data_IF_908736001824
#
_entry.id   IF_908736001824
#
_cell.length_a   1.000
_cell.length_b   1.000
_cell.length_c   1.000
_cell.angle_alpha   90.00
_cell.angle_beta   90.00
_cell.angle_gamma   90.00
#
_symmetry.space_group_name_H-M   'P 1'
#
loop_
_entity.id
_entity.type
_entity.pdbx_description
1 polymer ?
#
# COMPACT_ATOMS: atom_id res chain seq x y z
N UNK A 1 -25.23 -28.84 4.62
CA UNK A 1 -24.43 -27.85 4.84
C UNK A 1 -24.60 -26.71 3.74
N UNK A 2 -25.81 -25.79 4.35
CA UNK A 2 -26.05 -24.49 3.35
C UNK A 2 -25.17 -23.56 2.64
N UNK A 3 -24.97 -23.31 1.44
CA UNK A 3 -24.42 -22.97 0.54
C UNK A 3 -23.92 -21.22 1.33
N UNK A 4 -22.46 -20.95 0.76
CA UNK A 4 -22.14 -19.25 1.31
C UNK A 4 -22.83 -18.73 1.11
N UNK A 5 -23.61 -17.62 1.34
CA UNK A 5 -24.29 -16.06 1.27
C UNK A 5 -23.00 -15.63 0.49
N UNK A 6 -23.26 -15.80 -0.62
CA UNK A 6 -22.18 -14.76 -1.75
C UNK A 6 -21.99 -13.36 -1.74
N UNK A 7 -23.41 -12.74 -1.19
CA UNK A 7 -23.50 -11.42 -0.48
C UNK A 7 -22.99 -10.81 0.10
N UNK A 8 -23.11 -11.61 1.58
CA UNK A 8 -22.27 -11.67 2.35
C UNK A 8 -20.75 -11.53 2.74
N UNK A 9 -20.34 -12.33 1.96
CA UNK A 9 -18.94 -13.10 1.67
C UNK A 9 -17.85 -11.19 0.42
N UNK A 10 -18.54 -11.28 -0.27
CA UNK A 10 -18.05 -9.98 -0.95
C UNK A 10 -18.21 -8.96 -0.42
N UNK A 11 -19.23 -8.36 0.16
CA UNK A 11 -19.50 -7.34 1.46
C UNK A 11 -18.29 -7.48 2.38
N UNK A 12 -18.04 -8.41 3.08
CA UNK A 12 -17.08 -9.14 4.22
C UNK A 12 -15.81 -8.84 3.34
N UNK A 13 -15.50 -9.49 2.51
CA UNK A 13 -14.09 -9.07 1.81
C UNK A 13 -13.98 -7.83 1.11
N UNK A 14 -15.16 -7.33 0.67
CA UNK A 14 -15.06 -5.40 0.66
C UNK A 14 -14.34 -4.57 1.79
N UNK A 15 -14.54 -4.99 3.12
CA UNK A 15 -14.17 -4.48 4.25
C UNK A 15 -12.50 -4.78 4.75
N UNK A 16 -12.34 -5.68 3.92
CA UNK A 16 -10.58 -6.17 3.64
C UNK A 16 -10.70 -7.08 4.97
N UNK A 17 -11.42 -8.00 5.69
CA UNK A 17 -12.12 -8.98 6.29
C UNK A 17 -11.15 -10.20 6.05
N UNK A 18 -10.54 -10.75 6.69
CA UNK A 18 -9.66 -12.41 5.95
C UNK A 18 -10.75 -13.10 5.65
N UNK A 19 -10.73 -14.39 4.82
CA UNK A 19 -10.85 -15.84 5.19
C UNK A 19 -10.49 -17.02 5.50
N UNK A 20 -10.58 -17.84 6.45
CA UNK A 20 -10.12 -19.07 6.96
C UNK A 20 -9.33 -19.48 5.15
N UNK A 21 -8.47 -20.08 5.30
CA UNK A 21 -7.86 -20.98 3.80
C UNK A 21 -8.88 -21.97 3.90
N UNK A 22 -8.93 -23.01 4.44
CA UNK A 22 -10.03 -24.17 4.72
C UNK A 22 -11.49 -23.76 4.26
N UNK A 23 -12.18 -22.75 4.57
CA UNK A 23 -13.57 -22.06 4.27
C UNK A 23 -13.22 -22.03 2.72
N UNK A 24 -11.90 -20.77 2.13
CA UNK A 24 -12.07 -20.30 0.90
C UNK A 24 -12.20 -22.07 -0.02
N UNK A 25 -11.20 -22.61 0.29
CA UNK A 25 -10.86 -23.92 -0.63
C UNK A 25 -12.44 -24.70 -0.80
N UNK A 26 -12.95 -24.77 0.77
CA UNK A 26 -14.33 -25.93 0.58
C UNK A 26 -15.42 -25.15 -0.14
N UNK A 27 -15.77 -23.51 -0.15
CA UNK A 27 -16.14 -23.05 -1.07
C UNK A 27 -16.00 -23.39 -2.19
N UNK A 28 -14.67 -23.09 -3.06
CA UNK A 28 -14.45 -23.02 -4.03
C UNK A 28 -15.03 -24.17 -4.76
N UNK A 29 -14.55 -25.35 -3.94
CA UNK A 29 -15.00 -26.54 -4.76
C UNK A 29 -16.57 -26.89 -4.91
N UNK A 30 -17.48 -26.32 -3.70
CA UNK A 30 -19.18 -26.53 -3.83
C UNK A 30 -19.51 -25.08 -5.11
N UNK A 31 -19.35 -24.19 -5.32
CA UNK A 31 -19.13 -23.09 -6.28
C UNK A 31 -18.84 -24.26 -7.84
N UNK A 32 -17.98 -24.55 -7.92
CA UNK A 32 -17.44 -25.57 -9.04
C UNK A 32 -18.36 -26.47 -8.93
N UNK A 33 -19.09 -27.41 -8.12
CA UNK A 33 -19.91 -28.14 -8.97
C UNK A 33 -21.61 -27.58 -8.55
N UNK A 34 -21.92 -26.32 -8.08
CA UNK A 34 -22.77 -25.49 -8.51
C UNK A 34 -22.73 -25.14 -9.87
N UNK A 35 -21.50 -24.77 -10.42
CA UNK A 35 -21.56 -24.27 -12.08
C UNK A 35 -21.84 -25.17 -12.76
N UNK A 36 -21.33 -26.38 -12.69
CA UNK A 36 -21.32 -27.78 -13.47
C UNK A 36 -22.98 -27.89 -13.56
N UNK A 37 -23.81 -27.83 -12.31
CA UNK A 37 -25.26 -27.96 -12.25
C UNK A 37 -26.28 -27.27 -12.71
N UNK A 38 -25.67 -25.71 -12.38
CA UNK A 38 -26.78 -24.63 -13.51
C UNK A 38 -25.20 -23.62 -14.08
N UNK A 39 -24.95 -23.43 -14.92
CA UNK A 39 -23.94 -22.80 -15.76
C UNK A 39 -25.02 -21.59 -16.29
N UNK A 40 -26.45 -21.46 -15.80
CA UNK A 40 -27.51 -20.39 -16.53
C UNK A 40 -27.62 -19.45 -14.64
N UNK A 41 -27.52 -20.10 -13.79
CA UNK A 41 -27.56 -19.32 -12.35
C UNK A 41 -26.30 -18.21 -12.38
N UNK A 42 -26.42 -16.74 -12.62
CA UNK A 42 -25.24 -15.76 -12.30
C UNK A 42 -24.91 -15.86 -11.08
N UNK A 43 -25.42 -16.28 -9.77
CA UNK A 43 -25.10 -15.95 -8.29
C UNK A 43 -24.25 -17.08 -8.38
N UNK A 44 -24.29 -18.68 -9.15
CA UNK A 44 -23.46 -19.24 -8.73
C UNK A 44 -21.89 -18.81 -9.66
N UNK A 45 -21.85 -18.25 -10.84
CA UNK A 45 -20.85 -17.94 -11.25
C UNK A 45 -20.01 -16.87 -10.44
N UNK A 46 -20.79 -16.17 -10.01
CA UNK A 46 -20.40 -15.21 -9.06
C UNK A 46 -19.59 -15.30 -8.02
N UNK A 47 -20.18 -16.58 -7.28
CA UNK A 47 -19.54 -17.44 -6.33
C UNK A 47 -18.36 -17.79 -6.60
N UNK A 48 -18.24 -18.44 -7.85
CA UNK A 48 -16.72 -19.28 -8.22
C UNK A 48 -16.03 -18.17 -8.71
N UNK A 49 -16.39 -17.21 -9.14
CA UNK A 49 -15.34 -16.11 -9.26
C UNK A 49 -15.00 -15.59 -8.52
N UNK A 50 -15.34 -15.26 -7.12
CA UNK A 50 -15.51 -14.37 -6.09
C UNK A 50 -14.51 -15.51 -5.47
N UNK A 51 -14.54 -16.72 -4.79
CA UNK A 51 -13.62 -18.20 -4.77
C UNK A 51 -12.23 -18.01 -5.42
N UNK A 52 -12.56 -17.77 -6.23
CA UNK A 52 -11.47 -18.18 -7.10
C UNK A 52 -10.52 -16.95 -7.23
N UNK A 53 -11.06 -15.83 -7.01
CA UNK A 53 -10.41 -14.50 -6.63
C UNK A 53 -9.65 -14.58 -5.22
N UNK A 54 -10.74 -14.89 -4.57
CA UNK A 54 -9.99 -15.15 -2.58
C UNK A 54 -8.73 -15.77 -2.75
N UNK A 55 -8.77 -16.88 -3.41
CA UNK A 55 -7.62 -18.23 -3.47
C UNK A 55 -6.57 -17.46 -4.12
N UNK A 56 -6.53 -16.63 -4.68
CA UNK A 56 -5.40 -15.73 -5.33
C UNK A 56 -5.73 -16.17 -6.91
N UNK A 57 -6.34 -16.88 -7.40
CA UNK A 57 -6.16 -16.70 -8.71
C UNK A 57 -7.28 -15.41 -9.61
N UNK A 58 -6.68 -14.75 -9.62
CA UNK A 58 -7.07 -13.04 -9.93
C UNK A 58 -7.75 -13.57 -11.40
N UNK A 59 -6.58 -13.73 -12.33
CA UNK A 59 -7.17 -14.30 -13.76
C UNK A 59 -8.36 -14.90 -14.31
N UNK A 60 -7.97 -15.99 -13.25
CA UNK A 60 -9.63 -16.92 -12.89
C UNK A 60 -10.98 -16.51 -13.10
N UNK A 61 -10.43 -15.69 -11.61
CA UNK A 61 -11.22 -15.33 -10.82
C UNK A 61 -11.80 -13.82 -11.55
N UNK A 62 -11.12 -13.52 -12.44
CA UNK A 62 -11.51 -12.22 -12.90
C UNK A 62 -12.56 -12.33 -13.86
N UNK A 63 -11.70 -13.22 -15.08
CA UNK A 63 -12.81 -14.20 -16.34
C UNK A 63 -13.91 -14.44 -15.93
N UNK A 64 -13.96 -15.13 -14.67
CA UNK A 64 -15.19 -15.98 -14.27
C UNK A 64 -16.40 -14.63 -13.97
N UNK A 65 -16.01 -13.56 -12.95
CA UNK A 65 -16.86 -12.66 -12.78
C UNK A 65 -17.15 -11.88 -13.78
N UNK A 66 -16.25 -11.29 -15.34
CA UNK A 66 -16.65 -10.50 -16.60
C UNK A 66 -17.51 -11.43 -17.31
N UNK A 67 -17.74 -13.35 -17.19
CA UNK A 67 -18.35 -14.00 -17.63
C UNK A 67 -19.53 -13.23 -17.01
N UNK A 68 -20.17 -13.40 -15.62
CA UNK A 68 -20.81 -12.76 -14.94
C UNK A 68 -22.10 -11.66 -15.59
N UNK A 69 -21.21 -10.87 -15.80
CA UNK A 69 -21.30 -9.36 -15.94
C UNK A 69 -21.93 -9.50 -16.96
N UNK A 70 -21.75 -9.97 -17.91
CA UNK A 70 -22.17 -10.16 -19.51
C UNK A 70 -23.62 -11.20 -19.54
N UNK A 71 -23.67 -11.95 -18.55
CA UNK A 71 -24.51 -12.96 -18.49
C UNK A 71 -25.85 -12.24 -17.98
N UNK A 72 -25.96 -11.57 -17.03
CA UNK A 72 -26.74 -10.69 -16.33
C UNK A 72 -26.00 -9.67 -15.84
N UNK A 73 -26.16 -8.67 -16.56
CA UNK A 73 -25.77 -7.13 -16.35
C UNK A 73 -26.57 -6.33 -15.12
N UNK A 74 -28.08 -6.94 -15.27
CA UNK A 74 -29.17 -5.99 -14.15
C UNK A 74 -28.97 -6.47 -12.57
N UNK A 75 -27.95 -7.40 -12.30
CA UNK A 75 -27.74 -7.99 -11.41
C UNK A 75 -26.50 -7.31 -10.57
N UNK A 76 -27.05 -6.30 -9.41
CA UNK A 76 -26.37 -5.75 -8.60
C UNK A 76 -25.26 -6.21 -8.22
N UNK A 77 -25.34 -7.49 -7.49
CA UNK A 77 -24.09 -8.42 -7.32
C UNK A 77 -22.86 -8.81 -7.86
N UNK A 78 -23.26 -8.49 -8.95
CA UNK A 78 -22.21 -8.89 -9.93
C UNK A 78 -21.75 -7.64 -9.95
N UNK A 79 -21.86 -6.30 -10.29
CA UNK A 79 -21.34 -5.09 -10.38
C UNK A 79 -20.39 -4.64 -8.86
N UNK A 80 -20.72 -5.36 -7.79
CA UNK A 80 -20.01 -5.63 -6.45
C UNK A 80 -19.32 -6.46 -6.74
N UNK A 81 -19.14 -7.36 -7.06
CA UNK A 81 -18.15 -8.55 -7.41
C UNK A 81 -17.04 -7.67 -8.37
N UNK A 82 -17.63 -6.95 -9.34
CA UNK A 82 -16.50 -6.23 -10.33
C UNK A 82 -15.45 -5.27 -9.67
N UNK A 83 -16.43 -4.42 -8.86
CA UNK A 83 -15.77 -3.67 -8.09
C UNK A 83 -14.28 -3.96 -7.12
N UNK A 84 -15.24 -5.32 -6.49
CA UNK A 84 -13.95 -5.98 -5.82
C UNK A 84 -12.77 -6.53 -6.43
N UNK A 85 -12.90 -6.94 -7.52
CA UNK A 85 -11.37 -7.43 -8.54
C UNK A 85 -11.43 -6.51 -9.03
N UNK A 86 -11.80 -5.20 -9.11
CA UNK A 86 -11.07 -3.90 -9.75
C UNK A 86 -10.20 -3.31 -9.35
N UNK A 87 -10.39 -3.14 -7.65
CA UNK A 87 -9.82 -2.81 -6.57
C UNK A 87 -9.02 -3.37 -6.35
N UNK A 88 -8.69 -4.64 -6.43
CA UNK A 88 -7.76 -5.63 -6.31
C UNK A 88 -6.69 -5.82 -7.40
N UNK A 89 -6.92 -5.45 -8.66
CA UNK A 89 -6.16 -5.41 -9.90
C UNK A 89 -6.09 -3.39 -10.01
N UNK A 90 -6.17 -2.87 -8.94
CA UNK A 90 -5.68 -1.69 -9.26
C UNK A 90 -6.01 -0.80 -10.23
N UNK A 91 -7.45 -0.99 -10.51
CA UNK A 91 -8.44 -0.67 -11.74
C UNK A 91 -9.61 0.32 -10.98
N UNK A 92 -9.00 1.06 -10.48
CA UNK A 92 -9.90 2.06 -9.61
C UNK A 92 -10.98 3.08 -10.19
N UNK A 93 -10.77 3.54 -11.45
CA UNK A 93 -11.70 3.90 -12.63
C UNK A 93 -12.71 2.91 -12.66
N UNK A 94 -12.71 1.87 -13.02
CA UNK A 94 -13.30 0.58 -13.07
C UNK A 94 -14.51 0.19 -12.25
N UNK A 95 -13.50 0.28 -11.01
CA UNK A 95 -14.34 0.05 -9.82
C UNK A 95 -15.44 0.95 -9.21
N UNK A 96 -14.84 2.14 -9.79
CA UNK A 96 -15.78 3.11 -9.74
C UNK A 96 -17.08 3.33 -10.44
N UNK A 97 -16.60 2.78 -11.55
CA UNK A 97 -18.17 2.73 -12.81
C UNK A 97 -19.09 1.34 -12.42
N UNK A 98 -18.41 0.19 -11.30
CA UNK A 98 -18.92 -0.76 -10.74
C UNK A 98 -19.79 -0.45 -10.01
N UNK A 99 -18.93 0.37 -8.92
CA UNK A 99 -19.70 0.81 -7.61
C UNK A 99 -20.91 1.63 -8.03
N UNK A 100 -20.95 2.49 -9.22
CA UNK A 100 -21.89 3.40 -9.60
C UNK A 100 -23.00 2.63 -10.24
N UNK A 101 -22.61 1.41 -10.85
CA UNK A 101 -23.72 0.33 -11.44
C UNK A 101 -24.22 -0.21 -10.41
N UNK A 102 -23.94 -0.91 -9.50
CA UNK A 102 -24.72 -1.24 -8.15
C UNK A 102 -25.11 -0.46 -7.33
N UNK A 103 -25.19 0.94 -6.88
CA UNK A 103 -25.74 1.61 -6.74
C UNK A 103 -27.60 2.08 -7.36
N UNK A 104 -26.94 2.18 -8.85
CA UNK A 104 -28.39 2.02 -9.86
C UNK A 104 -29.09 1.08 -9.77
N UNK A 105 -28.50 -0.64 -9.76
CA UNK A 105 -29.26 -1.58 -9.84
C UNK A 105 -29.76 -2.00 -8.36
N UNK A 106 -28.96 -1.75 -7.36
CA UNK A 106 -29.90 -1.72 -6.15
C UNK A 106 -30.24 -0.56 -5.10
N UNK A 107 -31.17 0.41 -5.90
CA UNK A 107 -30.80 1.49 -4.71
C UNK A 107 -31.62 1.44 -3.39
N UNK A 108 -31.81 0.51 -3.05
CA UNK A 108 -32.01 0.38 -1.39
C UNK A 108 -31.70 -1.17 -0.31
N UNK A 109 -30.81 -1.18 -1.54
CA UNK A 109 -29.83 -2.18 -0.46
C UNK A 109 -29.06 -1.93 0.77
N UNK A 110 -29.12 -2.34 1.59
CA UNK A 110 -28.30 -2.15 3.22
C UNK A 110 -26.87 -2.11 2.92
N UNK A 111 -26.34 -2.30 1.89
CA UNK A 111 -25.11 -2.02 1.47
C UNK A 111 -24.66 -0.95 0.43
N UNK A 112 -25.43 -0.17 0.47
CA UNK A 112 -25.28 1.34 -0.12
C UNK A 112 -24.13 2.22 0.47
N UNK A 113 -24.45 2.16 1.69
CA UNK A 113 -23.11 3.03 2.56
C UNK A 113 -21.97 2.42 2.00
N UNK A 114 -21.30 1.36 1.93
CA UNK A 114 -20.64 0.21 1.73
C UNK A 114 -19.84 0.68 0.44
N UNK A 115 -21.01 0.51 -0.51
CA UNK A 115 -20.34 0.80 -1.75
C UNK A 115 -19.82 2.13 -2.16
N UNK A 116 -20.50 3.39 -1.37
CA UNK A 116 -20.13 4.39 -1.22
C UNK A 116 -19.03 4.48 -0.66
N UNK A 117 -18.85 4.30 0.61
CA UNK A 117 -17.27 4.12 1.10
C UNK A 117 -16.12 3.89 -0.09
N UNK A 118 -16.26 2.43 -0.55
CA UNK A 118 -15.58 2.46 -1.79
C UNK A 118 -15.16 2.62 -2.56
N UNK A 119 -16.31 3.79 -3.30
CA UNK A 119 -16.12 4.56 -4.43
C UNK A 119 -14.97 5.75 -3.67
N UNK A 120 -15.25 6.37 -2.30
CA UNK A 120 -14.53 7.48 -1.81
C UNK A 120 -12.67 6.57 -1.70
N UNK A 121 -12.81 5.63 -1.36
CA UNK A 121 -11.37 4.75 -1.37
C UNK A 121 -10.65 5.14 -2.80
N UNK A 122 -11.69 4.65 -4.06
CA UNK A 122 -11.05 4.63 -5.50
C UNK A 122 -10.83 5.86 -5.59
N UNK A 123 -11.23 6.77 -5.05
CA UNK A 123 -11.16 8.16 -6.14
C UNK A 123 -9.36 8.38 -5.16
N UNK A 124 -9.43 8.41 -3.75
CA UNK A 124 -8.33 8.63 -2.72
C UNK A 124 -7.44 8.15 -3.28
N UNK A 125 -7.84 6.36 -3.63
CA UNK A 125 -6.22 6.19 -4.85
C UNK A 125 -6.05 6.41 -6.00
N UNK A 126 -7.29 7.02 -6.80
CA UNK A 126 -6.87 8.04 -8.09
C UNK A 126 -6.36 9.62 -7.94
N UNK A 127 -6.23 9.64 -6.48
CA UNK A 127 -5.97 11.28 -6.36
C UNK A 127 -6.78 12.03 -6.73
N UNK A 128 -8.07 12.20 -6.98
CA UNK A 128 -9.39 12.71 -7.38
C UNK A 128 -9.78 13.76 -5.93
N UNK A 129 -9.37 14.29 -5.17
CA UNK A 129 -9.52 14.57 -3.82
C UNK A 129 -10.35 15.70 -3.67
N UNK A 130 -10.83 16.65 -5.22
CA UNK A 130 -11.52 17.53 -4.87
C UNK A 130 -13.03 16.54 -5.18
N UNK A 131 -13.23 15.42 -6.25
CA UNK A 131 -14.23 14.49 -6.41
C UNK A 131 -14.59 13.85 -5.83
N UNK A 132 -13.56 13.86 -4.68
CA UNK A 132 -13.62 12.39 -3.75
C UNK A 132 -14.75 13.59 -2.49
N UNK A 133 -13.93 15.18 -1.96
CA UNK A 133 -14.91 15.45 -1.36
C UNK A 133 -16.42 15.80 -1.57
N UNK A 134 -16.35 15.91 -2.88
CA UNK A 134 -17.85 16.27 -3.52
C UNK A 134 -18.92 15.40 -3.11
N UNK A 135 -18.31 13.60 -3.37
CA UNK A 135 -18.92 13.15 -3.36
C UNK A 135 -19.22 12.28 -1.98
N UNK A 136 -18.51 12.71 -0.60
CA UNK A 136 -18.42 12.55 0.85
C UNK A 136 -19.46 13.50 0.72
N UNK A 137 -19.58 14.20 0.68
CA UNK A 137 -20.48 15.83 0.85
C UNK A 137 -21.92 15.30 0.34
N UNK A 138 -22.30 15.10 -0.52
CA UNK A 138 -23.63 14.23 -1.03
C UNK A 138 -23.91 13.42 -0.42
N UNK A 139 -23.44 12.29 0.11
CA UNK A 139 -23.81 11.03 0.96
C UNK A 139 -23.58 11.48 2.46
N UNK A 140 -23.32 11.94 2.96
CA UNK A 140 -23.12 12.75 4.35
C UNK A 140 -24.06 12.32 4.83
N UNK A 141 -25.39 12.93 4.70
CA UNK A 141 -27.08 12.84 4.95
C UNK A 141 -27.82 12.13 4.85
N UNK A 142 -27.46 10.84 4.20
CA UNK A 142 -28.10 9.32 4.08
C UNK A 142 -26.99 8.59 4.46
N UNK A 143 -26.24 8.53 4.88
CA UNK A 143 -24.88 7.80 5.36
C UNK A 143 -24.77 7.21 7.37
N UNK A 144 -24.99 5.67 7.18
CA UNK A 144 -25.31 5.34 8.57
C UNK A 144 -23.87 6.54 9.05
N UNK A 145 -24.58 5.81 10.60
CA UNK A 145 -23.51 6.95 11.50
C UNK A 145 -21.81 5.58 11.91
N UNK A 146 -22.43 4.30 12.08
CA UNK A 146 -20.96 3.49 12.17
C UNK A 146 -19.91 4.04 10.94
N UNK A 147 -20.29 4.99 9.82
CA UNK A 147 -19.21 5.30 8.57
C UNK A 147 -18.56 6.57 8.77
N UNK A 148 -19.34 7.32 9.75
CA UNK A 148 -19.26 8.53 10.08
C UNK A 148 -17.61 9.03 10.00
N UNK A 149 -17.04 8.37 11.31
CA UNK A 149 -15.47 8.24 11.26
C UNK A 149 -14.78 8.53 10.43
N UNK A 150 -14.75 7.07 9.55
CA UNK A 150 -14.10 6.74 8.14
C UNK A 150 -14.10 8.03 7.19
N UNK A 151 -15.29 8.56 7.07
CA UNK A 151 -15.65 9.69 6.15
C UNK A 151 -14.93 11.07 6.50
N UNK A 152 -15.24 11.19 7.62
CA UNK A 152 -14.35 12.27 8.17
C UNK A 152 -13.06 12.34 8.13
N UNK A 153 -11.98 11.11 8.28
CA UNK A 153 -10.94 10.68 8.41
C UNK A 153 -10.35 11.05 6.81
N UNK A 154 -11.07 10.08 6.03
CA UNK A 154 -11.10 10.37 4.38
C UNK A 154 -11.44 11.96 4.10
N UNK A 155 -12.00 13.00 4.51
CA UNK A 155 -12.24 14.56 3.95
C UNK A 155 -11.14 14.97 4.43
N UNK A 156 -10.81 14.92 5.64
CA UNK A 156 -9.66 15.25 6.61
C UNK A 156 -8.29 14.84 5.68
N UNK A 157 -7.87 13.74 4.93
CA UNK A 157 -7.10 13.30 4.53
C UNK A 157 -6.47 14.57 3.00
N UNK A 158 -8.39 14.03 2.29
CA UNK A 158 -8.34 14.65 1.09
C UNK A 158 -7.96 16.26 1.35
N UNK A 159 -8.49 17.07 2.05
CA UNK A 159 -8.17 18.52 2.04
C UNK A 159 -6.71 18.87 3.21
N UNK A 160 -5.77 17.39 3.95
CA UNK A 160 -4.56 17.76 4.05
C UNK A 160 -3.84 18.13 2.44
N UNK A 161 -4.52 16.95 1.34
CA UNK A 161 -3.71 16.51 0.15
C UNK A 161 -3.56 17.90 -0.61
N UNK A 162 -4.76 18.32 -0.18
CA UNK A 162 -5.16 19.68 -0.79
C UNK A 162 -4.44 21.08 -0.14
N UNK A 163 -3.54 21.09 0.86
CA UNK A 163 -3.08 21.68 1.54
C UNK A 163 -4.08 23.03 2.36
N UNK A 164 -5.45 22.66 2.82
CA UNK A 164 -6.30 23.00 3.12
C UNK A 164 -6.33 22.70 4.67
N UNK A 165 -4.97 23.18 5.31
CA UNK A 165 -4.91 22.79 6.29
C UNK A 165 -5.89 23.12 7.83
N UNK A 166 -7.16 24.05 7.69
CA UNK A 166 -8.00 24.48 8.64
C UNK A 166 -9.06 23.40 8.46
N UNK A 167 -9.33 23.15 7.58
CA UNK A 167 -10.59 22.20 7.05
C UNK A 167 -10.16 21.03 7.43
N UNK A 168 -8.95 19.90 6.72
CA UNK A 168 -8.36 19.05 7.03
C UNK A 168 -8.19 18.73 9.44
N UNK A 169 -7.99 19.58 9.96
CA UNK A 169 -7.69 19.58 11.31
C UNK A 169 -9.58 19.57 11.55
N UNK A 170 -10.79 20.69 11.24
CA UNK A 170 -11.89 20.90 11.20
C UNK A 170 -12.15 19.07 11.02
N UNK A 171 -12.45 18.31 10.09
CA UNK A 171 -12.98 16.75 10.05
C UNK A 171 -12.04 15.99 10.86
N UNK A 172 -10.61 16.58 11.44
CA UNK A 172 -10.27 15.44 12.16
C UNK A 172 -10.94 16.07 13.47
N UNK A 173 -11.02 16.86 13.59
CA UNK A 173 -11.51 17.19 15.61
C UNK A 173 -13.12 16.79 15.69
N UNK A 174 -13.81 16.33 14.61
CA UNK A 174 -15.19 15.59 14.95
C UNK A 174 -14.84 14.61 15.46
N UNK A 175 -13.76 13.62 14.27
CA UNK A 175 -13.58 12.18 15.05
C UNK A 175 -13.25 12.18 16.46
N UNK A 176 -11.87 13.33 16.84
CA UNK A 176 -11.64 13.23 18.06
C UNK A 176 -12.04 13.75 19.10
N UNK A 177 -13.42 14.17 18.70
CA UNK A 177 -14.51 14.31 20.04
C UNK A 177 -15.38 13.53 20.42
N UNK A 178 -14.98 11.99 20.08
CA UNK A 178 -15.33 10.52 20.70
C UNK A 178 -14.24 9.73 21.32
N UNK A 179 -14.05 9.74 22.15
CA UNK A 179 -12.76 9.15 23.11
C UNK A 179 -12.84 7.44 22.75
N UNK A 180 -12.77 7.33 20.78
CA UNK A 180 -11.97 5.77 20.88
C UNK A 180 -10.94 5.99 20.39
N UNK A 181 -10.36 4.86 20.13
CA UNK A 181 -9.40 5.11 19.92
C UNK A 181 -8.67 5.68 18.46
N UNK A 182 -9.40 5.66 17.71
CA UNK A 182 -9.65 6.42 16.30
C UNK A 182 -9.54 7.96 16.48
N UNK A 183 -10.30 8.24 17.54
CA UNK A 183 -10.77 9.46 17.88
C UNK A 183 -9.52 10.08 18.36
N UNK A 184 -9.05 9.30 19.31
CA UNK A 184 -7.53 9.68 20.13
C UNK A 184 -6.15 10.02 19.02
N UNK A 185 -6.22 9.21 17.91
CA UNK A 185 -5.56 9.19 16.99
C UNK A 185 -5.76 10.19 16.42
N UNK A 186 -6.36 10.63 15.83
CA UNK A 186 -6.81 12.19 15.35
C UNK A 186 -6.67 13.17 16.19
N UNK A 187 -6.85 13.19 17.76
CA UNK A 187 -6.10 14.17 18.31
C UNK A 187 -4.73 14.04 18.27
N UNK A 188 -3.90 13.02 18.31
CA UNK A 188 -2.81 13.50 18.13
C UNK A 188 -1.94 13.82 17.09
N UNK A 189 -2.95 13.53 15.75
CA UNK A 189 -2.33 13.84 14.82
C UNK A 189 -2.73 15.71 14.38
N UNK A 190 -3.94 16.36 15.05
CA UNK A 190 -4.17 17.47 14.85
C UNK A 190 -3.40 18.18 16.30
N UNK A 191 -2.24 17.22 16.54
CA UNK A 191 -1.48 17.54 17.86
C UNK A 191 -0.18 17.87 16.79
N UNK A 192 0.59 17.03 15.96
CA UNK A 192 1.28 17.10 15.29
C UNK A 192 0.90 17.97 13.80
N UNK A 193 0.19 18.15 13.75
CA UNK A 193 0.02 19.30 12.30
C UNK A 193 0.09 20.81 13.12
N UNK A 194 -0.11 21.19 14.08
CA UNK A 194 -0.19 22.14 15.26
C UNK A 194 1.38 22.26 15.53
N UNK A 195 2.29 21.68 15.21
CA UNK A 195 3.64 21.29 16.18
C UNK A 195 4.13 20.87 17.85
N UNK A 196 2.55 21.05 17.95
CA UNK A 196 2.54 20.29 19.55
C UNK A 196 2.86 18.48 19.70
N UNK A 197 3.99 18.25 19.41
CA UNK A 197 4.43 16.76 19.25
C UNK A 197 4.96 16.23 20.94
N UNK A 198 4.88 17.17 21.80
CA UNK A 198 5.06 16.84 23.41
C UNK A 198 3.21 16.34 23.47
N UNK A 199 2.15 17.00 23.63
CA UNK A 199 0.81 16.67 23.68
C UNK A 199 0.75 15.14 22.64
N UNK A 200 0.90 15.21 21.74
CA UNK A 200 0.89 13.92 20.56
C UNK A 200 1.58 12.85 21.10
N UNK A 201 2.45 13.03 21.80
CA UNK A 201 3.20 11.88 22.07
C UNK A 201 2.34 11.27 23.42
N UNK A 202 2.02 12.47 24.54
CA UNK A 202 1.32 11.71 25.45
C UNK A 202 -0.02 10.83 25.23
N UNK A 203 -0.78 11.89 24.20
CA UNK A 203 -2.11 10.94 23.95
C UNK A 203 -1.67 9.62 23.36
N UNK A 204 -0.83 9.56 22.32
CA UNK A 204 -0.55 8.06 21.70
C UNK A 204 0.14 7.41 22.75
N UNK A 205 1.12 7.77 23.56
CA UNK A 205 1.21 6.60 24.40
C UNK A 205 0.09 6.34 25.79
N UNK A 206 -0.97 6.62 26.06
CA UNK A 206 -2.16 6.29 26.92
C UNK A 206 -3.65 6.09 26.26
N UNK A 207 -3.54 6.20 24.52
CA UNK A 207 -4.20 5.61 24.08
C UNK A 207 -4.58 3.92 23.73
N UNK A 208 -3.79 3.59 24.17
CA UNK A 208 -3.61 1.69 24.01
C UNK A 208 -3.25 0.97 24.75
N UNK A 209 -4.28 0.83 25.63
CA UNK A 209 -3.99 -0.24 26.73
C UNK A 209 -4.11 -1.83 26.13
N UNK A 210 -4.78 -2.23 25.43
CA UNK A 210 -5.02 -3.72 24.76
C UNK A 210 -4.26 -4.04 23.41
N UNK A 211 -3.59 -4.34 22.86
CA UNK A 211 -3.00 -4.78 21.36
C UNK A 211 -2.82 -5.62 21.32
N UNK A 212 -3.26 -6.35 20.74
CA UNK A 212 -2.74 -7.88 19.50
C UNK A 212 -1.39 -7.36 19.30
N UNK A 213 -0.22 -7.83 19.78
CA UNK A 213 0.98 -7.23 18.76
C UNK A 213 0.92 -7.84 17.59
N UNK A 214 1.46 -6.53 16.87
CA UNK A 214 1.42 -7.13 15.30
C UNK A 214 0.50 -7.26 14.68
N UNK A 215 -1.14 -7.15 15.15
CA UNK A 215 -1.76 -6.51 14.22
C UNK A 215 -1.93 -4.84 13.48
N UNK A 216 -2.34 -4.73 12.59
CA UNK A 216 -2.35 -3.58 11.72
C UNK A 216 -2.71 -1.96 12.31
N UNK A 217 -3.34 -2.36 13.47
CA UNK A 217 -3.80 -1.45 14.04
C UNK A 217 -2.42 -0.66 15.12
N UNK A 218 -1.65 -2.07 15.79
CA UNK A 218 -0.66 -1.88 16.55
C UNK A 218 0.54 -1.02 15.78
N UNK A 219 0.79 -1.65 14.47
CA UNK A 219 1.60 -1.15 13.28
C UNK A 219 1.42 0.39 13.34
N UNK A 220 0.55 1.04 12.58
CA UNK A 220 0.14 2.33 12.02
C UNK A 220 0.29 3.07 13.36
N UNK A 221 -0.09 2.27 14.57
CA UNK A 221 -0.21 3.28 16.03
C UNK A 221 1.24 3.29 16.40
N UNK A 222 2.26 2.04 16.18
CA UNK A 222 3.69 2.34 16.93
C UNK A 222 4.55 3.22 15.46
N UNK A 223 4.10 3.10 14.39
CA UNK A 223 4.54 4.56 12.84
C UNK A 223 4.16 5.31 13.42
N UNK A 224 3.15 6.07 14.32
CA UNK A 224 2.77 7.30 14.15
C UNK A 224 4.07 7.61 16.17
N UNK A 225 3.41 7.06 16.76
CA UNK A 225 4.57 7.16 17.75
C UNK A 225 6.28 7.45 17.29
N UNK A 226 6.60 7.08 16.28
CA UNK A 226 8.35 6.97 16.04
C UNK A 226 7.95 8.59 15.29
N UNK A 227 7.17 8.87 13.98
CA UNK A 227 6.98 10.22 14.10
C UNK A 227 7.42 11.10 15.27
N UNK A 228 6.49 10.81 16.56
CA UNK A 228 6.64 12.02 17.83
C UNK A 228 7.91 11.70 17.95
N UNK A 229 8.84 10.74 17.88
CA UNK A 229 9.96 11.07 18.47
C UNK A 229 10.90 11.56 17.43
N UNK A 230 10.54 11.39 16.40
CA UNK A 230 11.28 12.09 15.17
C UNK A 230 11.57 13.29 15.26
N UNK A 231 10.40 13.66 15.13
CA UNK A 231 10.03 15.43 15.59
C UNK A 231 10.39 15.94 16.79
N UNK A 232 11.26 15.16 17.76
CA UNK A 232 11.23 15.57 19.11
C UNK A 232 12.47 15.67 18.96
N UNK A 233 13.14 15.11 18.28
CA UNK A 233 15.24 14.96 17.73
C UNK A 233 15.55 13.57 18.39
N UNK A 234 14.76 12.73 18.93
CA UNK A 234 15.00 11.41 19.95
C UNK A 234 15.03 10.61 18.66
N UNK A 235 15.86 10.66 17.64
CA UNK A 235 15.51 9.80 16.43
C UNK A 235 16.26 8.36 16.81
N UNK A 236 17.02 7.92 17.87
CA UNK A 236 17.43 6.72 18.45
C UNK A 236 15.97 5.92 18.48
N UNK A 237 15.14 6.18 19.60
CA UNK A 237 14.11 5.70 19.49
C UNK A 237 12.89 5.78 18.47
N UNK A 238 12.87 6.87 17.77
CA UNK A 238 12.57 6.41 16.66
C UNK A 238 12.43 5.11 15.40
N UNK A 239 13.90 5.17 15.60
CA UNK A 239 14.67 4.25 14.54
C UNK A 239 14.22 2.90 15.05
N UNK A 240 14.82 2.72 16.85
CA UNK A 240 14.06 1.29 17.31
C UNK A 240 13.01 0.84 16.95
N UNK A 241 11.83 1.75 17.34
CA UNK A 241 10.12 1.32 16.78
C UNK A 241 10.24 1.02 15.72
N UNK A 242 10.36 1.94 14.53
CA UNK A 242 10.51 1.64 13.27
C UNK A 242 11.00 0.29 12.85
N UNK A 243 12.42 0.02 13.64
CA UNK A 243 12.97 -1.09 12.94
C UNK A 243 11.99 -2.35 14.01
N UNK A 244 11.52 -2.39 14.93
CA UNK A 244 10.64 -2.92 15.97
C UNK A 244 9.08 -3.54 15.23
N UNK A 245 8.85 -3.01 14.25
CA UNK A 245 7.97 -3.06 13.29
C UNK A 245 8.11 -3.85 12.28
N UNK A 246 9.57 -3.49 11.46
CA UNK A 246 10.05 -3.69 10.14
C UNK A 246 10.15 -4.92 9.79
N UNK A 247 10.85 -5.23 10.64
CA UNK A 247 11.89 -6.45 10.72
C UNK A 247 10.56 -7.87 10.68
N UNK A 248 9.42 -7.54 11.80
CA UNK A 248 8.16 -8.67 11.27
C UNK A 248 7.48 -8.90 10.22
N UNK A 249 7.37 -7.77 9.72
CA UNK A 249 6.55 -7.22 8.57
C UNK A 249 7.48 -6.49 7.55
N UNK A 250 8.06 -7.17 6.98
CA UNK A 250 9.05 -6.31 5.79
C UNK A 250 8.69 -5.63 4.93
N UNK A 251 7.02 -5.49 4.86
CA UNK A 251 6.24 -4.88 3.24
C UNK A 251 5.92 -3.56 4.15
N UNK A 252 5.86 -2.64 4.92
CA UNK A 252 5.55 -1.27 5.45
C UNK A 252 6.27 -0.20 4.37
N UNK A 253 5.53 0.29 3.42
CA UNK A 253 6.59 1.25 2.87
C UNK A 253 6.35 2.40 3.05
N UNK A 254 5.33 3.09 4.40
CA UNK A 254 5.42 3.76 4.98
C UNK A 254 6.60 4.29 6.00
N UNK A 255 6.81 3.25 6.42
CA UNK A 255 7.95 2.55 7.88
C UNK A 255 9.23 2.82 7.25
N UNK A 256 9.58 1.60 5.72
CA UNK A 256 10.62 2.39 4.85
C UNK A 256 10.82 3.53 4.59
N UNK A 257 9.86 4.22 4.18
CA UNK A 257 10.21 5.79 3.88
C UNK A 257 10.77 6.72 5.07
N UNK A 258 9.97 6.47 6.19
CA UNK A 258 10.66 6.85 7.31
C UNK A 258 11.40 6.81 7.27
N UNK A 259 12.00 5.56 7.58
CA UNK A 259 13.60 4.99 7.68
C UNK A 259 14.77 5.92 6.58
N UNK A 260 14.32 5.86 5.75
CA UNK A 260 14.99 6.44 4.56
C UNK A 260 15.10 8.03 4.50
N UNK A 261 13.53 8.43 5.19
CA UNK A 261 14.11 9.95 5.69
C UNK A 261 15.12 10.19 6.70
N UNK A 262 15.26 9.45 7.76
CA UNK A 262 15.87 9.26 8.96
C UNK A 262 17.41 9.48 8.40
N UNK A 263 17.86 8.36 7.22
CA UNK A 263 18.88 7.66 7.01
C UNK A 263 19.92 9.19 6.09
N UNK A 264 18.78 9.53 5.40
CA UNK A 264 18.58 11.13 4.54
C UNK A 264 19.45 12.44 5.41
N UNK A 265 18.55 12.50 6.51
CA UNK A 265 19.07 13.33 7.70
C UNK A 265 20.59 13.65 8.44
N UNK A 266 20.73 12.30 8.09
CA UNK A 266 22.05 11.71 8.77
C UNK A 266 23.19 11.82 8.01
N UNK A 267 22.79 12.47 6.77
CA UNK A 267 23.78 12.46 5.19
C UNK A 267 24.19 11.02 4.52
N UNK A 268 23.37 9.93 5.35
CA UNK A 268 23.84 8.07 4.70
C UNK A 268 22.75 7.90 3.62
N UNK A 269 23.34 8.84 2.21
CA UNK A 269 22.78 8.37 1.15
C UNK A 269 22.17 7.19 0.60
N UNK A 270 23.42 6.43 0.97
CA UNK A 270 22.99 4.97 0.06
C UNK A 270 22.12 3.82 0.94
N UNK A 271 21.73 4.04 2.13
CA UNK A 271 20.92 3.14 3.51
C UNK A 271 19.68 4.26 2.76
N UNK A 272 19.47 5.28 2.57
CA UNK A 272 17.92 6.03 1.91
C UNK A 272 17.93 5.53 0.80
N UNK A 273 18.62 5.41 -0.47
CA UNK A 273 18.33 4.90 -1.20
C UNK A 273 17.63 3.53 -1.33
N UNK A 274 18.33 2.70 -0.28
CA UNK A 274 18.13 1.33 -0.45
C UNK A 274 16.35 1.10 0.21
N UNK A 275 16.24 1.83 1.59
CA UNK A 275 14.66 2.07 1.93
C UNK A 275 13.63 2.59 0.69
N UNK A 276 14.29 3.58 0.49
CA UNK A 276 13.06 4.30 -0.69
C UNK A 276 12.95 3.35 -1.62
N UNK A 277 14.05 2.33 -2.52
CA UNK A 277 14.01 1.38 -3.59
C UNK A 277 13.04 0.27 -3.00
N UNK A 278 13.06 -0.13 -1.86
CA UNK A 278 12.26 -0.77 -1.19
C UNK A 278 11.02 -0.35 -1.32
N UNK A 279 10.36 0.79 -0.58
CA UNK A 279 9.28 0.76 -0.56
C UNK A 279 8.36 1.42 -1.59
N UNK A 280 9.23 2.04 -2.73
CA UNK A 280 8.82 1.80 -4.60
C UNK A 280 8.64 0.41 -5.18
N UNK A 281 9.49 -0.97 -4.65
CA UNK A 281 8.93 -1.96 -5.13
C UNK A 281 7.67 -2.53 -4.04
N UNK A 282 6.88 -2.32 -3.03
CA UNK A 282 6.06 -2.80 -2.77
C UNK A 282 5.06 -1.97 -3.04
N UNK A 283 5.33 -0.25 -3.37
CA UNK A 283 3.97 0.58 -3.39
C UNK A 283 4.87 1.44 -4.95
N UNK A 284 4.79 0.59 -5.61
CA UNK A 284 4.77 1.37 -6.72
C UNK A 284 4.20 2.83 -7.50
N UNK A 285 3.26 2.67 -6.57
CA UNK A 285 2.17 3.67 -7.12
C UNK A 285 1.94 5.00 -6.71
N UNK A 286 2.87 4.80 -5.30
CA UNK A 286 2.88 6.68 -4.43
C UNK A 286 4.20 6.95 -5.60
N UNK A 287 3.84 8.04 -5.63
CA UNK A 287 4.37 9.48 -6.46
C UNK A 287 5.57 10.18 -5.32
N UNK A 288 4.96 10.07 -4.17
CA UNK A 288 5.79 10.97 -3.03
C UNK A 288 7.18 9.92 -2.82
N UNK A 289 7.25 8.46 -3.01
CA UNK A 289 8.19 8.04 -3.07
C UNK A 289 9.73 8.05 -4.28
N UNK A 290 8.83 8.05 -5.65
CA UNK A 290 9.34 8.73 -6.90
C UNK A 290 10.14 9.70 -6.63
N UNK A 291 9.24 10.91 -5.88
CA UNK A 291 9.45 12.55 -5.89
C UNK A 291 10.87 12.00 -4.65
N UNK A 292 10.72 11.51 -3.83
CA UNK A 292 12.02 10.69 -2.95
C UNK A 292 13.34 10.60 -3.60
N UNK A 293 13.05 9.71 -4.38
CA UNK A 293 14.09 8.83 -5.14
C UNK A 293 14.54 9.81 -6.06
N UNK A 294 13.84 10.68 -7.12
CA UNK A 294 14.47 11.93 -7.15
C UNK A 294 15.60 12.90 -7.14
N UNK A 295 15.11 13.00 -5.15
CA UNK A 295 15.52 14.03 -4.61
C UNK A 295 17.17 13.80 -4.28
N UNK A 296 17.03 12.31 -4.17
CA UNK A 296 18.21 11.14 -3.47
C UNK A 296 19.23 11.34 -4.64
N UNK A 297 18.27 10.94 -5.98
CA UNK A 297 19.62 11.05 -7.50
C UNK A 297 20.14 11.82 -7.58
N UNK A 298 19.39 13.17 -7.59
CA UNK A 298 20.10 14.63 -7.91
C UNK A 298 21.19 15.18 -6.70
N UNK A 299 20.68 14.74 -5.52
CA UNK A 299 21.87 15.06 -4.26
C UNK A 299 23.14 14.26 -4.31
N UNK A 300 23.29 13.39 -5.48
CA UNK A 300 24.62 12.55 -5.59
C UNK A 300 24.78 12.65 -7.35
N UNK A 301 24.13 13.60 -8.04
CA UNK A 301 24.46 14.15 -9.37
C UNK A 301 23.97 12.97 -10.04
N UNK A 302 23.10 11.71 -10.37
CA UNK A 302 23.20 10.74 -10.76
C UNK A 302 21.44 11.37 -11.93
N UNK A 303 22.01 10.74 -13.52
CA UNK A 303 20.72 10.98 -14.17
C UNK A 303 19.30 10.74 -14.42
N UNK A 304 19.50 8.97 -13.20
CA UNK A 304 18.31 8.87 -13.23
C UNK A 304 17.40 9.56 -12.16
N UNK A 305 17.95 10.85 -11.57
CA UNK A 305 16.77 11.95 -10.79
C UNK A 305 15.82 12.15 -12.13
N UNK A 306 16.02 12.31 -13.35
CA UNK A 306 14.55 13.16 -13.90
C UNK A 306 13.73 11.88 -14.35
N UNK A 307 13.64 10.90 -14.69
CA UNK A 307 13.43 9.87 -15.16
C UNK A 307 12.09 9.30 -13.38
N UNK A 308 13.38 9.31 -12.41
CA UNK A 308 12.35 9.37 -11.03
C UNK A 308 11.32 10.51 -11.01
N UNK A 309 11.58 11.71 -11.32
CA UNK A 309 10.78 12.85 -11.27
C UNK A 309 9.39 12.81 -12.32
N UNK A 310 10.27 12.26 -13.24
CA UNK A 310 8.96 12.01 -14.48
C UNK A 310 7.90 11.29 -14.09
N UNK A 311 8.36 9.84 -13.84
CA UNK A 311 7.25 8.54 -12.93
C UNK A 311 6.55 9.44 -11.92
N UNK A 312 6.70 10.24 -11.16
CA UNK A 312 6.65 10.90 -9.71
C UNK A 312 5.13 11.85 -10.62
N UNK A 313 5.72 12.29 -11.45
CA UNK A 313 4.63 13.67 -12.03
C UNK A 313 3.72 12.56 -12.60
N UNK A 314 4.21 11.57 -13.45
CA UNK A 314 3.17 10.38 -14.19
C UNK A 314 2.34 9.91 -13.22
N UNK A 315 2.39 10.01 -12.09
CA UNK A 315 1.85 9.10 -11.18
C UNK A 315 0.87 10.25 -10.32
N UNK A 316 1.28 11.74 -10.18
CA UNK A 316 0.68 12.29 -10.03
C UNK A 316 -0.26 13.55 -10.78
N UNK A 317 -1.18 12.79 -11.63
CA UNK A 317 -1.77 13.30 -12.27
C UNK A 317 -2.72 14.49 -12.32
N UNK A 318 -2.73 15.13 -10.58
CA UNK A 318 -3.53 16.08 -10.12
C UNK A 318 -2.59 17.12 -9.51
N UNK A 319 -1.61 16.97 -9.95
CA UNK A 319 -0.59 17.97 -9.64
C UNK A 319 -0.43 18.32 -8.05
N UNK A 320 -0.21 17.41 -6.97
CA UNK A 320 -0.09 17.29 -5.87
C UNK A 320 1.14 17.37 -5.03
N UNK A 321 1.99 17.15 -5.79
CA UNK A 321 3.33 17.16 -5.38
C UNK A 321 3.65 18.76 -6.15
N UNK A 322 4.63 19.27 -5.07
CA UNK A 322 5.07 20.19 -5.43
C UNK A 322 5.97 20.25 -6.44
N UNK A 323 5.75 21.74 -7.33
CA UNK A 323 6.21 22.17 -8.39
C UNK A 323 7.32 22.55 -9.16
N UNK A 324 7.83 22.86 -7.94
CA UNK A 324 9.66 23.55 -7.78
C UNK A 324 10.07 22.63 -6.79
N UNK A 325 11.61 21.61 -6.98
CA UNK A 325 12.21 21.66 -6.57
C UNK A 325 13.22 22.23 -6.49
N UNK A 326 13.46 22.81 -4.69
CA UNK A 326 14.59 23.45 -4.74
C UNK A 326 15.74 22.15 -3.87
N UNK A 327 17.02 22.34 -4.47
CA UNK A 327 17.99 21.44 -4.01
C UNK A 327 18.27 21.69 -2.80
N UNK A 328 17.90 22.47 -1.33
CA UNK A 328 17.72 22.23 -0.60
C UNK A 328 16.62 21.90 0.12
N UNK A 329 15.18 21.36 -0.24
CA UNK A 329 13.84 21.11 0.25
C UNK A 329 14.30 19.39 0.97
N UNK A 330 13.51 19.55 1.67
CA UNK A 330 13.58 17.96 2.57
C UNK A 330 13.10 17.09 1.54
N UNK A 331 12.89 15.83 2.41
CA UNK A 331 11.84 14.51 1.48
C UNK A 331 10.37 14.60 1.99
N UNK A 332 9.84 15.12 1.21
CA UNK A 332 8.32 14.99 1.26
C UNK A 332 8.05 13.67 2.66
N UNK A 333 7.14 14.41 3.23
CA UNK A 333 6.61 13.67 4.40
C UNK A 333 5.31 12.74 3.57
N UNK A 334 5.09 11.71 4.14
CA UNK A 334 4.00 10.79 3.03
C UNK A 334 3.15 10.78 4.06
N UNK A 335 2.13 11.20 4.13
CA UNK A 335 0.93 11.34 4.97
C UNK A 335 0.08 9.83 5.07
N UNK A 336 -0.04 9.48 6.42
CA UNK A 336 -0.81 8.09 6.75
C UNK A 336 -2.10 8.53 6.17
N UNK A 337 -3.12 8.06 5.87
CA UNK A 337 -4.86 7.46 5.51
C UNK A 337 -5.39 7.17 6.76
N UNK A 338 -5.60 7.69 7.72
CA UNK A 338 -6.87 7.80 9.07
C UNK A 338 -8.29 7.08 8.77
N UNK A 339 -8.76 7.23 7.48
CA UNK A 339 -9.58 6.13 7.19
C UNK A 339 -9.40 4.68 6.94
N UNK A 340 -8.35 4.19 6.54
CA UNK A 340 -7.78 3.01 6.80
C UNK A 340 -6.93 2.13 7.75
N UNK A 341 -7.21 3.13 9.11
CA UNK A 341 -6.01 2.74 10.28
C UNK A 341 -6.70 1.23 10.57
N UNK A 342 -5.71 0.85 10.66
CA UNK A 342 -5.55 -0.38 10.97
C UNK A 342 -6.58 -1.52 10.15
N UNK A 343 -6.69 -0.98 8.93
CA UNK A 343 -7.18 -2.38 7.53
C UNK A 343 -5.84 -2.89 7.47
N UNK A 344 -6.36 -4.26 7.55
CA UNK A 344 -4.95 -5.18 6.54
C UNK A 344 -5.10 -4.86 5.23
N UNK A 345 -4.27 -4.49 5.10
CA UNK A 345 -3.46 -4.12 3.55
C UNK A 345 -2.88 -5.82 3.64
N UNK A 346 -3.76 -6.77 3.20
CA UNK A 346 -2.74 -8.12 2.74
C UNK A 346 -2.17 -8.21 1.33
N UNK A 347 -0.59 -7.52 1.76
CA UNK A 347 0.23 -7.79 1.11
C UNK A 347 0.39 -9.20 0.64
N UNK A 348 0.19 -9.69 -0.56
CA UNK A 348 0.22 -10.81 -1.25
C UNK A 348 1.03 -11.48 -0.23
N UNK A 349 0.94 -12.53 0.40
CA UNK A 349 1.80 -13.99 1.37
C UNK A 349 1.63 -15.03 0.19
N UNK A 350 2.43 -14.07 -0.85
CA UNK A 350 3.25 -15.41 -1.47
C UNK A 350 4.40 -15.81 -0.48
N UNK A 351 4.88 -16.77 0.37
CA UNK A 351 5.98 -16.73 0.74
C UNK A 351 5.68 -16.47 2.37
N UNK A 352 4.58 -17.74 2.20
CA UNK A 352 5.11 -18.62 3.90
C UNK A 352 4.41 -19.84 3.74
N UNK A 353 3.92 -20.04 2.87
CA UNK A 353 3.60 -21.96 2.62
C UNK A 353 4.08 -22.42 0.85
N UNK A 354 4.29 -21.80 0.45
CA UNK A 354 4.77 -22.12 -1.22
C UNK A 354 6.37 -22.03 -1.62
N UNK A 355 7.40 -22.01 -0.81
CA UNK A 355 8.43 -21.90 -1.36
C UNK A 355 9.49 -23.00 -0.90
N UNK A 356 8.05 -24.43 -0.48
CA UNK A 356 8.76 -25.56 -0.27
C UNK A 356 8.04 -26.43 -1.56
N UNK A 357 7.34 -26.12 -1.94
CA UNK A 357 6.53 -27.29 -3.15
C UNK A 357 6.08 -26.96 -4.96
N UNK A 358 6.55 -25.30 -5.16
CA UNK A 358 6.38 -25.32 -6.49
C UNK A 358 7.43 -24.51 -7.43
N UNK A 359 8.49 -25.45 -7.35
CA UNK A 359 9.61 -25.80 -8.96
C UNK A 359 8.58 -26.72 -9.76
N UNK A 360 8.61 -25.49 -10.94
CA UNK A 360 7.81 -25.72 -12.44
C UNK A 360 6.35 -25.86 -12.77
N UNK A 361 6.92 -24.30 -13.28
CA UNK A 361 6.28 -24.21 -14.72
C UNK A 361 5.46 -22.67 -14.76
N UNK A 362 6.22 -22.00 -15.44
CA UNK A 362 6.38 -20.99 -16.54
C UNK A 362 4.89 -20.51 -17.09
N UNK A 363 4.29 -19.59 -17.50
CA UNK A 363 3.96 -19.39 -18.30
C UNK A 363 4.08 -17.97 -19.19
N UNK A 364 4.46 -17.24 -19.99
CA UNK A 364 5.16 -15.79 -20.57
C UNK A 364 3.73 -15.26 -20.71
N UNK A 365 3.24 -13.68 -19.95
CA UNK A 365 2.88 -12.70 -20.65
C UNK A 365 3.64 -11.75 -20.81
N UNK A 366 4.05 -10.94 -21.94
CA UNK A 366 4.09 -9.26 -22.34
C UNK A 366 3.62 -8.16 -21.42
N UNK A 367 4.89 -7.39 -20.85
CA UNK A 367 4.59 -6.45 -20.27
C UNK A 367 5.32 -5.13 -21.06
N UNK A 368 4.78 -4.02 -21.52
CA UNK A 368 5.49 -3.17 -22.40
C UNK A 368 6.26 -2.43 -21.39
N UNK A 369 7.54 -1.74 -21.87
CA UNK A 369 9.05 -1.54 -21.65
C UNK A 369 8.82 -0.38 -19.73
N UNK A 370 9.18 -0.74 -18.49
CA UNK A 370 9.31 -0.17 -17.63
C UNK A 370 10.35 0.43 -17.92
N UNK A 371 10.95 1.70 -17.02
CA UNK A 371 12.08 1.79 -17.14
C UNK A 371 13.32 1.54 -16.57
N UNK A 372 14.24 0.87 -16.45
CA UNK A 372 15.17 0.14 -15.67
C UNK A 372 15.62 1.13 -14.67
N UNK A 373 15.69 0.75 -13.19
CA UNK A 373 15.90 1.94 -11.86
C UNK A 373 17.21 1.20 -11.81
N UNK A 374 18.88 1.85 -12.07
CA UNK A 374 20.04 1.26 -12.05
C UNK A 374 20.14 2.36 -10.79
N UNK A 375 21.09 1.06 -10.04
CA UNK A 375 21.31 1.39 -8.23
C UNK A 375 23.00 2.53 -9.10
N UNK A 376 23.15 3.63 -8.48
CA UNK A 376 24.19 4.24 -9.24
C UNK A 376 25.33 3.88 -9.33
N UNK A 377 25.87 3.90 -10.19
CA UNK A 377 27.11 3.45 -10.78
C UNK A 377 28.51 3.87 -10.07
N UNK A 378 28.50 5.22 -10.34
CA UNK A 378 29.57 6.33 -10.34
C UNK A 378 30.27 6.89 -8.29
N UNK A 379 29.39 5.84 -7.48
CA UNK A 379 30.38 5.58 -6.37
C UNK A 379 31.71 4.25 -6.86
N UNK A 380 32.36 5.19 -6.88
CA UNK A 380 33.34 4.87 -7.45
C UNK A 380 34.29 3.53 -6.24
N UNK A 381 33.96 2.38 -6.86
CA UNK A 381 34.83 1.68 -6.08
C UNK A 381 34.84 -0.16 -6.84
N UNK A 382 35.65 0.35 -7.95
CA UNK A 382 35.89 -1.09 -9.05
C UNK A 382 34.71 -1.73 -9.31
N UNK A 383 33.72 -1.74 -10.32
CA UNK A 383 33.45 -2.60 -10.89
C UNK A 383 32.90 -3.94 -10.10
N UNK A 384 32.20 -3.91 -9.29
CA UNK A 384 31.22 -4.90 -8.98
C UNK A 384 30.23 -4.44 -8.63
N UNK A 385 28.98 -5.20 -8.48
CA UNK A 385 27.57 -5.12 -8.33
C UNK A 385 27.74 -4.97 -6.90
N UNK A 386 27.19 -4.00 -6.04
CA UNK A 386 27.64 -4.04 -4.48
C UNK A 386 26.97 -5.40 -3.99
N UNK A 387 28.03 -6.38 -3.07
CA UNK A 387 27.89 -6.82 -2.71
C UNK A 387 27.48 -6.86 -1.49
N UNK A 388 26.78 -7.60 -0.55
CA UNK A 388 26.16 -8.05 1.18
C UNK A 388 27.24 -7.40 1.73
N UNK A 389 28.54 -7.28 1.26
CA UNK A 389 29.98 -7.46 2.03
C UNK A 389 30.21 -5.96 2.19
N UNK A 390 29.29 -5.27 1.25
CA UNK A 390 30.04 -3.66 0.89
C UNK A 390 29.18 -2.91 2.00
N UNK A 391 27.79 -3.44 2.67
CA UNK A 391 27.50 -2.72 3.36
C UNK A 391 27.48 -3.06 5.07
N UNK A 392 28.14 -4.42 5.04
CA UNK A 392 28.85 -4.22 6.38
C UNK A 392 30.09 -3.62 6.94
N UNK A 393 30.61 -3.28 5.63
CA UNK A 393 32.12 -2.92 6.10
C UNK A 393 32.17 -1.30 6.37
N UNK A 394 31.11 -0.45 5.79
CA UNK A 394 31.45 1.07 5.63
C UNK A 394 31.46 1.83 6.97
N UNK A 395 31.75 2.89 7.23
CA UNK A 395 31.52 3.95 8.24
C UNK A 395 30.79 4.94 7.91
N UNK A 396 29.69 4.03 8.81
CA UNK A 396 28.01 5.30 8.70
C UNK A 396 27.93 6.12 9.58
N UNK A 397 27.74 7.30 9.17
CA UNK A 397 27.20 8.56 9.49
C UNK A 397 26.13 8.72 10.46
N UNK A 398 25.27 7.17 10.81
CA UNK A 398 24.51 7.03 11.61
C UNK A 398 24.77 7.30 12.86
N UNK A 399 23.73 7.51 14.00
CA UNK A 399 24.36 7.38 15.82
C UNK A 399 24.56 5.92 15.80
N UNK A 400 25.65 5.65 16.67
CA UNK A 400 26.14 4.26 16.74
C UNK A 400 25.31 3.27 17.10
N UNK A 401 23.96 3.51 17.72
CA UNK A 401 22.42 2.10 17.88
C UNK A 401 22.10 2.16 16.87
N UNK A 402 22.07 3.57 15.89
CA UNK A 402 20.44 3.36 14.42
C UNK A 402 21.77 2.41 13.31
N UNK A 403 22.99 2.57 13.69
CA UNK A 403 24.13 1.59 12.58
C UNK A 403 23.86 -0.09 12.90
N UNK A 404 23.89 -0.03 14.28
CA UNK A 404 23.60 -1.41 14.95
C UNK A 404 22.49 -2.20 14.14
N UNK A 405 21.65 -1.63 14.58
CA UNK A 405 20.38 -2.12 14.06
C UNK A 405 19.62 -2.03 12.89
N UNK A 406 20.26 -1.47 11.62
CA UNK A 406 20.26 -1.59 10.44
C UNK A 406 21.00 -2.91 10.23
N UNK A 407 22.04 -3.28 11.07
CA UNK A 407 23.42 -4.46 10.35
C UNK A 407 22.38 -5.75 10.67
N UNK A 408 21.47 -5.39 11.99
CA UNK A 408 21.06 -6.68 12.73
C UNK A 408 19.08 -6.73 12.06
N UNK A 409 19.17 -6.17 11.25
CA UNK A 409 17.71 -5.88 10.51
C UNK A 409 18.07 -6.56 9.09
N UNK A 410 19.67 -6.18 8.02
CA UNK A 410 20.30 -6.55 6.81
C UNK A 410 20.60 -8.09 7.70
N UNK A 411 21.36 -8.73 8.80
CA UNK A 411 20.94 -10.03 9.08
C UNK A 411 20.28 -10.39 9.29
N UNK A 412 18.98 -10.00 10.05
CA UNK A 412 17.73 -11.07 9.85
C UNK A 412 17.38 -11.29 8.62
N UNK A 413 17.41 -10.22 7.61
CA UNK A 413 17.17 -10.31 6.23
C UNK A 413 17.99 -11.36 5.66
N UNK A 414 19.25 -11.36 5.83
CA UNK A 414 20.00 -12.55 5.02
C UNK A 414 20.22 -13.89 5.11
N UNK A 415 18.99 -14.48 6.64
CA UNK A 415 17.85 -15.28 6.76
C UNK A 415 17.23 -15.85 5.36
N UNK A 416 16.59 -14.64 5.44
CA UNK A 416 15.45 -14.17 3.98
C UNK A 416 15.96 -13.95 3.19
N UNK A 417 17.50 -13.86 2.81
CA UNK A 417 18.08 -13.52 1.56
C UNK A 417 18.56 -14.72 0.69
N UNK A 418 18.99 -15.81 1.55
CA UNK A 418 19.22 -17.08 1.32
C UNK A 418 18.28 -17.85 0.55
N UNK A 419 17.26 -17.37 1.07
CA UNK A 419 15.79 -18.19 -0.19
C UNK A 419 15.43 -16.98 -1.44
N UNK A 420 15.74 -15.83 -1.37
CA UNK A 420 15.70 -15.00 -2.18
C UNK A 420 17.42 -14.97 -3.46
N UNK A 421 18.05 -16.12 -3.09
CA UNK A 421 19.28 -16.20 -3.83
C UNK A 421 19.14 -16.68 -5.28
N UNK A 422 17.68 -17.59 -5.05
CA UNK A 422 17.28 -17.91 -6.15
C UNK A 422 16.72 -17.10 -6.87
N UNK A 423 16.05 -15.87 -6.80
CA UNK A 423 14.92 -15.20 -7.36
C UNK A 423 16.42 -14.22 -8.26
N UNK A 424 18.18 -13.66 -7.49
CA UNK A 424 18.71 -13.49 -8.18
C UNK A 424 19.24 -14.11 -9.54
N UNK A 425 18.74 -15.43 -9.15
CA UNK A 425 19.12 -16.13 -10.67
C UNK A 425 18.05 -15.66 -12.05
N UNK A 426 17.18 -14.72 -11.67
CA UNK A 426 16.08 -14.24 -12.54
C UNK A 426 17.57 -12.96 -13.18
N UNK A 427 18.34 -12.51 -12.65
CA UNK A 427 19.16 -11.73 -13.32
C UNK A 427 20.67 -12.25 -13.82
N UNK A 428 20.60 -13.64 -13.89
CA UNK A 428 21.60 -14.15 -14.04
C UNK A 428 21.06 -14.95 -15.84
N UNK A 429 20.06 -15.25 -15.95
CA UNK A 429 19.18 -15.21 -17.21
C UNK A 429 19.16 -14.16 -18.21
N UNK A 430 19.24 -13.01 -17.68
CA UNK A 430 19.40 -12.05 -18.74
C UNK A 430 20.85 -12.01 -19.42
N UNK A 431 21.79 -12.52 -18.92
CA UNK A 431 23.01 -12.77 -19.35
C UNK A 431 24.01 -13.81 -20.55
N UNK A 432 22.65 -14.31 -20.87
CA UNK A 432 23.00 -15.49 -21.67
C UNK A 432 22.94 -15.28 -23.13
N UNK A 433 22.44 -14.23 -23.52
CA UNK A 433 22.31 -14.18 -25.38
C UNK A 433 24.11 -13.92 -25.58
N UNK A 434 24.08 -14.50 -26.81
CA UNK A 434 25.28 -14.17 -27.23
C UNK A 434 25.86 -12.96 -28.32
N UNK A 435 26.78 -11.95 -27.58
CA UNK A 435 27.50 -11.16 -28.95
C UNK A 435 27.86 -11.66 -29.88
N UNK A 436 27.11 -11.10 -30.57
CA UNK A 436 27.98 -10.92 -31.99
C UNK A 436 27.66 -9.88 -32.53
N UNK A 437 28.86 -8.75 -32.45
CA UNK A 437 29.41 -7.59 -33.06
C UNK A 437 29.24 -8.04 -34.56
N UNK A 438 28.93 -7.88 -35.99
CA UNK A 438 29.26 -7.50 -36.85
C UNK A 438 28.65 -6.42 -37.54
N UNK A 439 29.91 -4.88 -37.70
CA UNK A 439 30.09 -4.39 -38.49
C UNK A 439 29.70 -4.32 -40.04
N UNK A 440 28.90 -3.17 -40.01
CA UNK A 440 28.32 -2.76 -41.14
C UNK A 440 29.63 -1.49 -41.95
N UNK A 441 30.86 -2.06 -42.98
CA UNK A 441 30.85 -1.12 -43.92
C UNK A 441 30.54 -1.82 -45.20
#
# INVERSE_FOLDING_TARGET
MENPNIEKVIFHALKGESFDKDYIQESLGKYQDLCVLDNACSENIIGLGIFQLLSGDIIAGGKTIDGASKQDPNNGLVWAAVGLKSMRICAFKHARDAFDAFLHYCPNSTKIDLANMKTLDCLVEERLYKECIDHANLILGGLKQKYHNSLYCTLGYCYEKLDLQSKSIENYSIVASNPTNLGRICEAWIGFKTKNYTKAFEILKESFPQQIPFSQSWIDHKYLIANCYYFKGCVLEASNILFSILVPNPHLDLTLCMLGKICKKFNNVYESFWFYLKAATINPRRPEIWYNLGHLYQSVNQPDAESAFEKAKQLDIHETLPQKLDKNSELLDITMNFSKFGENFEIKTKDKEKLQMLNNKEHRVNKPNEPYITVPQTINYEGNLVSDEFLYTRESSLPGGVKEQWLDFVKSLNGFISTQRQAANILSDIKSLPTKRQRFS
#
